data_IF_407781724555
#
_entry.id   IF_407781724555
#
_cell.length_a   1.000
_cell.length_b   1.000
_cell.length_c   1.000
_cell.angle_alpha   90.00
_cell.angle_beta   90.00
_cell.angle_gamma   90.00
#
_symmetry.space_group_name_H-M   'P 1'
#
loop_
_entity.id
_entity.type
_entity.pdbx_description
1 polymer ?
#
# COMPACT_ATOMS: atom_id res chain seq x y z
N UNK A 1 0.79 -1.69 48.69
CA UNK A 1 0.13 -0.83 47.90
C UNK A 1 0.31 -1.57 46.54
N UNK A 2 -1.31 -2.31 46.16
CA UNK A 2 -0.82 -3.15 44.83
C UNK A 2 -1.68 -2.00 43.87
N UNK A 3 -0.85 -2.22 42.89
CA UNK A 3 -1.09 -1.63 41.56
C UNK A 3 -1.60 -2.81 40.43
N UNK A 4 -2.97 -3.26 40.27
CA UNK A 4 -3.50 -3.95 39.74
C UNK A 4 -3.26 -3.68 37.46
N UNK A 5 -2.18 -4.46 37.71
CA UNK A 5 -2.31 -4.49 36.15
C UNK A 5 -3.21 -4.61 35.44
N UNK A 6 -4.01 -3.77 34.54
CA UNK A 6 -5.00 -4.22 33.96
C UNK A 6 -4.76 -4.81 32.71
N UNK A 7 -4.40 -6.42 32.19
CA UNK A 7 -4.65 -6.73 30.93
C UNK A 7 -5.49 -6.03 30.50
N UNK A 8 -5.48 -5.09 29.10
CA UNK A 8 -6.53 -5.16 27.94
C UNK A 8 -5.73 -6.28 27.06
N UNK A 9 -6.26 -7.34 27.29
CA UNK A 9 -6.30 -8.35 25.99
C UNK A 9 -6.77 -7.86 24.74
N UNK A 10 -6.06 -7.21 23.92
CA UNK A 10 -6.37 -6.51 22.52
C UNK A 10 -7.58 -7.51 21.73
N UNK A 11 -8.76 -7.40 21.61
CA UNK A 11 -9.20 -7.76 20.45
C UNK A 11 -9.23 -7.08 18.92
N UNK A 12 -8.13 -7.83 18.20
CA UNK A 12 -8.14 -7.57 17.22
C UNK A 12 -9.60 -7.75 16.32
N UNK A 13 -10.89 -6.67 16.20
CA UNK A 13 -11.60 -6.96 15.46
C UNK A 13 -11.55 -7.19 13.85
N UNK A 14 -12.44 -8.32 13.47
CA UNK A 14 -11.62 -8.97 11.37
C UNK A 14 -12.88 -8.04 11.04
N UNK A 15 -12.76 -6.70 10.30
CA UNK A 15 -13.65 -6.11 9.61
C UNK A 15 -13.60 -6.74 8.47
N UNK A 16 -15.19 -7.75 8.33
CA UNK A 16 -15.62 -8.12 7.25
C UNK A 16 -15.58 -6.87 6.14
N UNK A 17 -15.58 -7.37 4.58
CA UNK A 17 -15.96 -6.85 3.27
C UNK A 17 -17.08 -6.23 3.74
N UNK A 18 -17.96 -7.20 3.68
CA UNK A 18 -19.17 -6.36 3.67
C UNK A 18 -19.42 -4.95 5.08
N UNK A 19 -18.79 -5.35 6.11
CA UNK A 19 -18.93 -4.00 6.94
C UNK A 19 -18.56 -2.72 5.93
N UNK A 20 -17.27 -3.42 5.38
CA UNK A 20 -16.42 -1.91 4.79
C UNK A 20 -17.31 -0.94 3.06
N UNK A 21 -18.08 -2.41 2.23
CA UNK A 21 -18.92 -1.92 2.24
C UNK A 21 -20.79 -0.81 2.31
N UNK A 22 -20.85 -0.47 3.73
CA UNK A 22 -21.58 0.06 4.21
C UNK A 22 -20.71 1.27 4.34
N UNK A 23 -19.69 1.84 4.51
CA UNK A 23 -19.04 2.93 4.25
C UNK A 23 -19.52 3.61 3.10
N UNK A 24 -19.84 4.95 3.03
CA UNK A 24 -19.83 5.25 1.58
C UNK A 24 -18.70 5.60 0.56
N UNK A 25 -18.65 6.03 -0.42
CA UNK A 25 -17.28 5.93 -1.26
C UNK A 25 -15.95 6.87 -0.59
N UNK A 26 -16.44 8.23 -0.14
CA UNK A 26 -15.84 9.11 1.16
C UNK A 26 -14.76 8.71 1.67
N UNK A 27 -15.52 7.79 2.80
CA UNK A 27 -15.01 7.00 3.95
C UNK A 27 -14.01 5.98 3.44
N UNK A 28 -14.99 5.32 2.07
CA UNK A 28 -13.77 4.33 1.88
C UNK A 28 -12.48 4.48 1.45
N UNK A 29 -12.19 6.05 0.82
CA UNK A 29 -11.30 6.18 0.53
C UNK A 29 -9.90 6.99 1.67
N UNK A 30 -11.30 7.43 2.33
CA UNK A 30 -10.21 8.03 3.24
C UNK A 30 -9.49 7.03 4.62
N UNK A 31 -10.14 6.08 4.51
CA UNK A 31 -10.11 4.53 5.21
C UNK A 31 -8.75 4.37 4.90
N UNK A 32 -8.85 4.08 3.14
CA UNK A 32 -7.28 3.69 2.63
C UNK A 32 -6.32 4.39 2.48
N UNK A 33 -6.28 5.59 2.72
CA UNK A 33 -5.10 6.51 3.00
C UNK A 33 -4.72 6.57 4.13
N UNK A 34 -6.11 6.51 5.52
CA UNK A 34 -5.50 5.89 6.37
C UNK A 34 -4.69 5.22 7.05
N UNK A 35 -5.09 3.91 6.11
CA UNK A 35 -4.22 2.45 6.35
C UNK A 35 -2.83 2.07 5.56
N UNK A 36 -2.62 3.03 4.32
CA UNK A 36 -1.78 3.66 3.76
C UNK A 36 -0.69 4.02 4.36
N UNK A 37 -1.19 5.26 5.10
CA UNK A 37 0.38 5.73 5.94
C UNK A 37 0.47 5.44 7.09
N UNK A 38 -0.18 4.33 7.83
CA UNK A 38 0.51 3.29 9.08
C UNK A 38 1.06 2.44 8.23
N UNK A 39 0.97 1.90 7.25
CA UNK A 39 2.22 1.11 6.67
C UNK A 39 3.43 2.04 6.12
N UNK A 40 2.98 3.08 5.52
CA UNK A 40 4.70 3.88 5.27
C UNK A 40 5.36 3.70 7.07
N UNK A 41 4.18 4.22 8.08
CA UNK A 41 5.17 5.13 9.19
C UNK A 41 5.73 3.28 10.26
N UNK A 42 5.03 2.45 9.57
CA UNK A 42 5.40 1.13 10.43
C UNK A 42 6.65 0.65 9.31
N UNK A 43 6.73 0.57 8.25
CA UNK A 43 7.79 0.38 7.28
C UNK A 43 9.26 1.54 7.72
N UNK A 44 8.60 2.69 8.18
CA UNK A 44 9.98 3.76 8.15
C UNK A 44 10.61 3.30 9.67
N UNK A 45 9.82 2.60 10.57
CA UNK A 45 9.98 2.41 12.24
C UNK A 45 10.89 1.23 12.29
N UNK A 46 10.66 -0.10 11.35
CA UNK A 46 11.14 -1.06 11.49
C UNK A 46 11.02 -2.55 10.60
N UNK A 47 10.28 -2.08 9.69
CA UNK A 47 10.18 -3.13 8.44
C UNK A 47 10.48 -2.73 7.05
N UNK A 48 12.24 -2.85 7.04
CA UNK A 48 12.70 -2.31 6.11
C UNK A 48 12.09 -3.13 4.80
N UNK A 49 11.35 -2.29 3.84
CA UNK A 49 11.23 -3.09 1.77
C UNK A 49 12.68 -2.16 1.79
N UNK A 50 13.81 -3.12 1.75
CA UNK A 50 14.92 -2.15 1.15
C UNK A 50 14.94 -2.88 -0.32
N UNK A 51 14.90 -1.77 -1.28
CA UNK A 51 14.71 -2.07 -2.58
C UNK A 51 16.43 -2.29 -3.02
N UNK A 52 16.74 -3.11 -3.60
CA UNK A 52 18.42 -3.42 -4.15
C UNK A 52 18.45 -2.59 -4.64
N UNK A 53 20.00 -1.87 -4.93
CA UNK A 53 20.60 -1.48 -5.86
C UNK A 53 20.12 -0.98 -7.14
N UNK A 54 20.04 -2.38 -7.97
CA UNK A 54 19.33 -2.20 -8.95
C UNK A 54 18.10 -2.37 -9.49
N UNK A 55 17.11 -2.43 -8.34
CA UNK A 55 16.03 -1.90 -8.54
C UNK A 55 15.92 -0.67 -8.65
N UNK A 56 16.60 0.38 -7.75
CA UNK A 56 16.26 1.95 -7.82
C UNK A 56 17.20 2.13 -8.89
N UNK A 57 18.06 1.69 -9.61
CA UNK A 57 18.76 2.58 -10.54
C UNK A 57 17.61 2.01 -11.89
N UNK A 58 16.89 1.17 -12.15
CA UNK A 58 15.90 0.20 -12.84
C UNK A 58 14.70 1.41 -12.84
N UNK A 59 14.63 1.84 -11.27
CA UNK A 59 13.18 3.04 -11.52
C UNK A 59 13.95 4.21 -12.01
N UNK A 60 14.49 4.78 -11.60
CA UNK A 60 15.65 5.72 -11.84
C UNK A 60 15.53 5.72 -13.52
N UNK A 61 15.58 5.22 -14.42
CA UNK A 61 16.20 4.14 -15.23
C UNK A 61 14.59 5.00 -15.95
N UNK A 62 13.22 3.63 -15.48
CA UNK A 62 12.43 4.41 -16.26
C UNK A 62 11.53 5.91 -15.65
N UNK A 63 11.75 6.54 -14.94
CA UNK A 63 11.07 7.07 -14.36
C UNK A 63 12.06 8.44 -15.48
N UNK A 64 13.07 8.52 -16.05
CA UNK A 64 13.44 9.21 -17.41
C UNK A 64 13.12 9.00 -18.53
N UNK A 65 12.84 7.44 -18.57
CA UNK A 65 12.32 7.20 -19.77
C UNK A 65 11.42 7.80 -20.20
N UNK A 66 10.25 7.52 -18.88
CA UNK A 66 8.70 8.37 -19.04
C UNK A 66 9.35 9.55 -19.17
N UNK A 67 9.56 10.58 -18.61
CA UNK A 67 9.70 12.30 -18.97
C UNK A 67 10.22 12.68 -20.53
N UNK A 68 10.88 11.53 -20.92
CA UNK A 68 11.63 11.76 -22.27
C UNK A 68 10.87 11.62 -23.41
N UNK A 69 9.99 10.32 -23.35
CA UNK A 69 8.45 9.50 -24.33
C UNK A 69 7.65 9.39 -23.30
N UNK A 70 6.67 10.08 -22.63
CA UNK A 70 5.26 9.46 -22.18
C UNK A 70 4.57 8.70 -22.69
N UNK A 71 5.09 8.80 -24.43
CA UNK A 71 4.29 8.04 -25.43
C UNK A 71 4.34 6.82 -25.82
N UNK A 72 5.51 6.34 -24.94
CA UNK A 72 6.24 4.95 -25.29
C UNK A 72 5.88 4.02 -23.45
N UNK A 73 4.59 4.85 -22.68
CA UNK A 73 3.74 4.13 -21.94
C UNK A 73 2.71 3.13 -22.81
N UNK A 74 2.29 1.92 -22.08
CA UNK A 74 1.50 1.56 -22.69
C UNK A 74 -0.11 1.55 -21.94
N UNK A 75 -1.08 1.30 -22.16
CA UNK A 75 -2.53 1.87 -21.55
C UNK A 75 -2.43 0.07 -20.75
N UNK A 76 -3.14 0.70 -19.22
CA UNK A 76 -3.40 -0.08 -18.39
C UNK A 76 -4.09 -1.37 -18.73
N UNK A 77 -4.81 -1.26 -18.73
CA UNK A 77 -5.90 -2.60 -19.78
C UNK A 77 -4.50 -3.57 -20.84
N UNK A 78 -3.35 -3.17 -21.21
CA UNK A 78 -2.80 -3.58 -21.94
C UNK A 78 -1.68 -4.63 -21.37
N UNK A 79 -0.97 -3.42 -20.53
CA UNK A 79 -0.52 -3.96 -19.00
C UNK A 79 -0.65 -5.00 -18.56
N UNK A 80 -2.09 -5.06 -18.14
CA UNK A 80 -3.16 -6.28 -17.22
C UNK A 80 -3.04 -7.18 -18.00
N UNK A 81 -3.42 -7.31 -19.41
CA UNK A 81 -3.59 -8.13 -20.37
C UNK A 81 -2.37 -9.07 -20.35
N UNK A 82 -0.77 -8.60 -20.54
CA UNK A 82 0.14 -8.97 -20.26
C UNK A 82 0.43 -9.97 -19.14
N UNK A 83 -0.02 -9.52 -18.16
CA UNK A 83 0.38 -10.23 -16.88
C UNK A 83 -0.31 -11.13 -17.03
N UNK A 84 -1.50 -11.51 -16.78
CA UNK A 84 -2.31 -12.62 -17.00
C UNK A 84 -2.08 -13.65 -17.43
N UNK A 85 -1.25 -13.63 -18.63
CA UNK A 85 -0.99 -14.35 -19.84
C UNK A 85 0.35 -15.87 -18.93
N UNK A 86 0.06 -16.75 -18.94
CA UNK A 86 0.71 -17.94 -18.17
C UNK A 86 1.78 -17.78 -18.38
#
# INVERSE_FOLDING_TARGET
>A
MSIKAACYGGFVATISKADLLKLDIAQRLELIEELWESIVDEANVGATLPLSAADRELLDQRLREDDEDPSAAIPWSEAKARLRQP
#
